data_IF_159990018871
#
_entry.id   IF_159990018871
#
_cell.length_a   1.000
_cell.length_b   1.000
_cell.length_c   1.000
_cell.angle_alpha   90.00
_cell.angle_beta   90.00
_cell.angle_gamma   90.00
#
_symmetry.space_group_name_H-M   'P 1'
#
loop_
_entity.id
_entity.type
_entity.pdbx_description
1 polymer ?
#
# COMPACT_ATOMS: atom_id res chain seq x y z
N UNK A 1 6.11 -21.83 8.40
CA UNK A 1 5.91 -21.63 6.55
C UNK A 1 4.72 -20.68 6.19
N UNK A 2 3.93 -20.56 6.53
CA UNK A 2 2.60 -19.72 6.39
C UNK A 2 2.93 -18.38 6.94
N UNK A 3 3.51 -18.34 7.88
CA UNK A 3 3.56 -16.90 8.36
C UNK A 3 4.22 -15.59 7.41
N UNK A 4 5.51 -16.49 6.49
CA UNK A 4 6.48 -15.66 5.99
C UNK A 4 5.59 -15.23 4.80
N UNK A 5 5.57 -16.61 4.02
CA UNK A 5 3.82 -16.55 3.11
C UNK A 5 3.33 -15.34 2.99
N UNK A 6 2.40 -15.28 4.02
CA UNK A 6 1.45 -14.24 3.98
C UNK A 6 2.16 -12.47 4.56
N UNK A 7 3.16 -12.43 5.13
CA UNK A 7 4.00 -11.41 4.63
C UNK A 7 4.48 -11.04 3.57
N UNK A 8 4.99 -11.61 2.88
CA UNK A 8 5.76 -11.63 1.76
C UNK A 8 4.07 -10.93 0.73
N UNK A 9 3.31 -11.72 0.44
CA UNK A 9 2.07 -11.72 0.03
C UNK A 9 1.16 -9.78 0.62
N UNK A 10 1.80 -9.60 1.69
CA UNK A 10 0.79 -8.49 2.05
C UNK A 10 1.78 -6.77 1.73
N UNK A 11 3.63 -7.39 1.87
CA UNK A 11 4.22 -6.35 1.27
C UNK A 11 4.41 -6.10 0.09
N UNK A 12 4.27 -7.38 -0.92
CA UNK A 12 3.79 -7.19 -2.60
C UNK A 12 2.36 -6.57 -2.79
N UNK A 13 1.41 -6.36 -1.88
CA UNK A 13 -0.02 -6.41 -2.34
C UNK A 13 0.19 -4.69 -1.93
N UNK A 14 1.10 -4.56 -0.95
CA UNK A 14 1.22 -2.98 -0.51
C UNK A 14 2.07 -1.64 -1.64
N UNK A 15 2.94 -2.77 -1.59
CA UNK A 15 4.06 -2.06 -2.50
C UNK A 15 3.08 -1.91 -4.11
N UNK A 16 2.75 -2.56 -4.84
CA UNK A 16 1.97 -2.36 -5.86
C UNK A 16 0.74 -1.21 -5.85
N UNK A 17 -0.49 -1.50 -4.48
CA UNK A 17 -1.37 -0.54 -4.42
C UNK A 17 -0.47 0.62 -4.28
N UNK A 18 0.50 0.94 -3.43
CA UNK A 18 1.15 2.14 -3.22
C UNK A 18 1.68 2.92 -4.81
N UNK A 19 2.42 2.27 -5.30
CA UNK A 19 3.06 2.15 -6.80
C UNK A 19 1.71 3.19 -7.73
N UNK A 20 0.71 2.33 -7.47
CA UNK A 20 -0.25 2.48 -8.08
C UNK A 20 -1.01 4.08 -7.66
N UNK A 21 -0.83 3.99 -6.50
CA UNK A 21 -1.93 5.83 -5.85
C UNK A 21 -0.64 6.47 -6.24
N UNK A 22 0.48 6.14 -5.94
CA UNK A 22 1.21 7.52 -6.21
C UNK A 22 1.02 7.71 -8.07
N UNK A 23 1.28 7.07 -8.78
CA UNK A 23 1.25 7.31 -10.39
C UNK A 23 -0.29 7.71 -10.72
N UNK A 24 -1.11 7.29 -10.36
CA UNK A 24 -2.71 7.87 -10.24
C UNK A 24 -2.55 9.42 -9.55
N UNK A 25 -2.38 9.27 -8.54
CA UNK A 25 -2.36 10.92 -7.80
C UNK A 25 -1.42 11.98 -8.22
N UNK A 26 -0.41 11.46 -9.00
CA UNK A 26 0.57 12.44 -9.85
C UNK A 26 -0.30 12.51 -10.70
N UNK A 27 -0.51 11.70 -11.86
CA UNK A 27 -1.34 11.80 -12.94
C UNK A 27 -2.67 12.91 -12.71
N UNK A 28 -3.19 12.56 -11.79
CA UNK A 28 -4.54 13.72 -10.88
C UNK A 28 -3.89 15.15 -10.67
N UNK A 29 -2.89 15.03 -9.96
CA UNK A 29 -2.38 16.70 -9.77
C UNK A 29 -2.29 17.15 -10.70
N UNK A 30 -0.84 16.68 -12.00
CA UNK A 30 -1.15 16.94 -13.13
C UNK A 30 -1.90 17.62 -13.94
N UNK A 31 -3.04 17.10 -13.97
CA UNK A 31 -4.05 17.01 -14.42
C UNK A 31 -4.50 19.10 -13.75
N UNK A 32 -5.06 18.45 -12.01
CA UNK A 32 -5.47 19.48 -11.46
C UNK A 32 -4.91 21.10 -12.04
N UNK A 33 -3.48 20.74 -12.38
CA UNK A 33 -2.30 22.07 -12.29
C UNK A 33 -2.87 22.52 -13.56
N UNK A 34 -3.24 21.16 -14.61
CA UNK A 34 -3.15 21.87 -15.93
C UNK A 34 -4.60 22.37 -16.20
N UNK A 35 -6.02 21.78 -15.12
CA UNK A 35 -7.02 23.25 -15.20
C UNK A 35 -7.11 23.78 -14.34
N UNK A 36 -5.91 24.06 -13.67
CA UNK A 36 -6.43 25.70 -12.61
C UNK A 36 -5.27 26.83 -14.31
N UNK A 37 -4.83 25.98 -14.44
CA UNK A 37 -3.96 27.12 -15.86
C UNK A 37 -5.05 27.32 -16.65
N UNK A 38 -5.98 26.75 -17.03
CA UNK A 38 -7.13 26.84 -17.93
C UNK A 38 -7.80 28.29 -17.64
N UNK A 39 -7.96 28.49 -16.15
CA UNK A 39 -9.04 29.44 -15.26
C UNK A 39 -7.95 30.63 -15.39
N UNK A 40 -6.50 30.69 -15.65
CA UNK A 40 -5.85 32.21 -15.48
C UNK A 40 -4.71 31.66 -14.44
N UNK A 41 -4.63 30.98 -13.59
CA UNK A 41 -3.97 30.74 -12.50
C UNK A 41 -2.83 30.02 -13.21
N UNK A 42 -1.57 31.17 -13.15
CA UNK A 42 -0.10 30.40 -14.07
C UNK A 42 0.61 29.65 -12.37
N UNK A 43 0.55 28.59 -12.42
CA UNK A 43 0.68 27.37 -11.60
C UNK A 43 1.48 26.21 -12.53
N UNK A 44 3.06 26.77 -12.29
CA UNK A 44 3.79 25.59 -12.52
C UNK A 44 3.71 23.93 -12.12
N UNK A 45 3.60 22.92 -12.61
CA UNK A 45 3.73 21.81 -12.35
C UNK A 45 4.68 21.21 -11.27
N UNK A 46 4.43 21.18 -9.64
CA UNK A 46 5.91 20.85 -8.96
C UNK A 46 6.05 19.73 -9.02
N UNK A 47 7.26 18.36 -9.01
CA UNK A 47 7.17 17.11 -8.87
C UNK A 47 7.40 16.94 -7.58
N UNK A 48 6.38 15.88 -6.24
CA UNK A 48 6.44 16.34 -5.22
C UNK A 48 7.50 14.89 -4.46
N UNK A 49 8.91 15.26 -5.05
CA UNK A 49 9.91 13.82 -4.95
C UNK A 49 9.55 13.52 -2.81
N UNK A 50 9.46 14.59 -2.07
CA UNK A 50 9.28 13.94 -0.57
C UNK A 50 8.05 13.47 -0.47
N UNK A 51 7.18 14.05 -0.86
CA UNK A 51 5.86 13.24 -1.08
C UNK A 51 5.53 11.71 -1.44
N UNK A 52 6.15 11.54 -2.74
CA UNK A 52 6.13 10.10 -3.04
C UNK A 52 7.04 9.10 -2.31
N UNK A 53 8.30 9.92 -1.55
CA UNK A 53 9.13 8.79 -0.24
C UNK A 53 7.98 8.84 0.76
N UNK A 54 7.67 9.72 1.23
CA UNK A 54 6.66 10.00 2.65
C UNK A 54 5.13 8.73 2.31
N UNK A 55 4.33 8.73 0.78
CA UNK A 55 3.52 7.64 0.80
C UNK A 55 4.33 6.19 0.03
N UNK A 56 5.01 6.25 -0.09
CA UNK A 56 5.90 4.63 0.10
C UNK A 56 6.30 4.23 1.13
N UNK A 57 6.61 5.24 2.31
CA UNK A 57 6.98 4.40 3.86
C UNK A 57 5.33 4.22 4.49
N UNK A 58 4.76 5.53 4.38
CA UNK A 58 3.31 5.23 4.89
C UNK A 58 2.85 3.74 4.32
N UNK A 59 2.77 3.66 2.61
CA UNK A 59 2.27 2.62 2.08
C UNK A 59 2.75 0.82 2.81
N UNK A 60 3.88 0.80 2.61
CA UNK A 60 4.69 -0.30 3.30
C UNK A 60 4.19 -0.30 4.58
N UNK A 61 4.15 0.42 5.74
CA UNK A 61 3.93 0.31 7.33
C UNK A 61 2.41 0.08 7.24
N UNK A 62 1.79 0.66 6.96
CA UNK A 62 0.47 0.14 6.15
C UNK A 62 0.30 -1.34 5.90
N UNK A 63 0.68 -1.79 4.78
CA UNK A 63 0.94 -2.68 3.98
C UNK A 63 1.48 -4.05 5.80
N UNK A 64 2.94 -3.60 6.44
CA UNK A 64 2.88 -4.71 7.43
C UNK A 64 1.85 -4.70 8.32
N UNK A 65 1.28 -3.25 9.26
CA UNK A 65 0.22 -3.69 10.10
C UNK A 65 -0.50 -4.23 9.45
N UNK A 66 -1.67 -4.14 8.13
CA UNK A 66 -2.28 -5.22 7.55
C UNK A 66 -2.05 -6.51 7.76
N UNK A 67 -0.85 -6.95 7.48
CA UNK A 67 -0.60 -8.51 7.41
C UNK A 67 -0.28 -9.27 8.91
N UNK A 68 0.05 -8.23 10.09
CA UNK A 68 -0.28 -8.36 11.86
C UNK A 68 -1.05 -9.41 12.06
N UNK A 69 -2.53 -8.75 11.60
CA UNK A 69 -3.85 -9.71 11.55
C UNK A 69 -3.90 -11.22 11.40
N UNK A 70 -3.80 -11.44 9.85
CA UNK A 70 -3.87 -12.81 9.38
C UNK A 70 -2.65 -13.55 9.49
N UNK A 71 -1.80 -12.86 9.33
CA UNK A 71 -0.01 -13.77 10.04
C UNK A 71 -0.53 -14.11 11.67
N UNK A 72 -1.01 -13.80 12.32
CA UNK A 72 -1.62 -14.38 13.71
C UNK A 72 -2.41 -15.48 13.93
N UNK A 73 -3.68 -14.50 13.02
CA UNK A 73 -4.68 -15.91 13.28
C UNK A 73 -3.79 -17.30 12.54
N UNK A 74 -3.16 -17.28 11.00
CA UNK A 74 -2.80 -18.30 10.48
C UNK A 74 -1.69 -19.18 11.68
N UNK A 75 -1.10 -18.76 12.11
CA UNK A 75 -0.27 -19.45 13.43
C UNK A 75 -0.94 -20.41 14.55
N UNK A 76 -2.60 -20.40 14.61
CA UNK A 76 -3.08 -20.71 15.63
C UNK A 76 -3.82 -21.71 14.93
N UNK A 77 -4.66 -21.35 13.28
CA UNK A 77 -5.29 -22.83 13.14
C UNK A 77 -4.98 -23.78 12.57
N UNK A 78 -3.30 -23.83 13.13
CA UNK A 78 -2.72 -25.37 12.29
C UNK A 78 -2.76 -26.70 13.24
N UNK A 79 -2.92 -26.64 15.11
CA UNK A 79 -3.02 -27.90 15.71
C UNK A 79 -3.74 -28.33 16.22
N UNK A 80 -5.24 -27.91 16.33
CA UNK A 80 -6.32 -28.00 17.34
C UNK A 80 -7.34 -29.41 16.76
N UNK A 81 -7.32 -29.45 15.00
CA UNK A 81 -8.55 -29.62 14.56
C UNK A 81 -8.11 -31.34 14.14
N UNK A 82 -6.84 -31.60 13.90
CA UNK A 82 -6.41 -33.34 13.73
C UNK A 82 -6.70 -33.95 14.19
N UNK A 83 -6.49 -33.46 15.54
CA UNK A 83 -6.63 -34.68 17.11
C UNK A 83 -7.41 -34.93 17.51
N UNK A 84 -8.93 -34.65 17.52
CA UNK A 84 -10.27 -34.40 17.79
C UNK A 84 -10.85 -35.77 16.86
N UNK A 85 -10.48 -36.44 16.40
CA UNK A 85 -10.59 -37.49 15.14
C UNK A 85 -10.14 -38.18 15.68
N UNK A 86 -9.97 -39.20 17.20
CA UNK A 86 -9.80 -40.54 17.52
C UNK A 86 -11.01 -40.34 18.73
#
# INVERSE_FOLDING_TARGET
>A
QVKRMVFAESVLLSALGTTMGILVGLFLSYLLVKAIGVIGFKTDFYFPIMGIIASMVVGLVFGIIAAMVPARQAANTVIVEALQYE
#
